data_IF_308780042345
#
_entry.id   IF_308780042345
#
_cell.length_a   1.000
_cell.length_b   1.000
_cell.length_c   1.000
_cell.angle_alpha   90.00
_cell.angle_beta   90.00
_cell.angle_gamma   90.00
#
_symmetry.space_group_name_H-M   'P 1'
#
loop_
_entity.id
_entity.type
_entity.pdbx_description
1 polymer ?
#
# COMPACT_ATOMS: atom_id res chain seq x y z
N UNK A 1 5.67 3.99 31.92
CA UNK A 1 6.48 3.98 30.46
C UNK A 1 6.82 5.30 30.08
N UNK A 2 7.84 5.65 30.20
CA UNK A 2 8.61 7.13 29.69
C UNK A 2 9.74 7.17 28.00
N UNK A 3 9.28 7.25 26.65
CA UNK A 3 10.40 8.21 25.96
C UNK A 3 10.52 9.41 25.71
N UNK A 4 11.44 9.34 24.82
CA UNK A 4 11.55 11.05 24.09
C UNK A 4 12.68 10.87 23.05
N UNK A 5 11.69 11.77 22.14
CA UNK A 5 12.18 11.89 20.84
C UNK A 5 12.76 13.26 20.39
N UNK A 6 14.25 13.72 19.80
CA UNK A 6 14.42 14.65 19.34
C UNK A 6 14.93 14.96 17.83
N UNK A 7 15.11 15.76 16.62
CA UNK A 7 15.97 15.49 15.30
C UNK A 7 15.10 15.10 14.78
N UNK A 8 15.75 14.21 14.03
CA UNK A 8 15.28 13.30 12.55
C UNK A 8 14.56 12.39 13.33
N UNK A 9 14.46 11.31 14.37
CA UNK A 9 13.70 10.77 14.96
C UNK A 9 12.31 10.96 15.56
N UNK A 10 12.07 12.20 15.52
CA UNK A 10 10.94 13.38 16.15
C UNK A 10 10.10 13.43 14.44
N UNK A 11 10.88 13.69 13.54
CA UNK A 11 10.22 13.93 12.25
C UNK A 11 9.78 12.84 11.50
N UNK A 12 10.37 11.76 11.87
CA UNK A 12 9.98 9.89 11.65
C UNK A 12 8.51 10.01 12.62
N UNK A 13 8.70 10.04 13.62
CA UNK A 13 7.65 9.64 14.52
C UNK A 13 6.31 10.53 14.23
N UNK A 14 6.24 11.59 13.99
CA UNK A 14 5.19 12.76 13.49
C UNK A 14 4.62 12.51 12.12
N UNK A 15 5.60 11.75 11.09
CA UNK A 15 5.02 11.08 9.90
C UNK A 15 4.55 10.01 10.04
N UNK A 16 4.51 8.81 11.07
CA UNK A 16 4.61 8.00 11.47
C UNK A 16 3.09 7.84 12.06
N UNK A 17 2.77 8.82 12.54
CA UNK A 17 1.33 9.27 13.14
C UNK A 17 0.58 9.84 12.25
N UNK A 18 1.15 10.66 11.66
CA UNK A 18 0.26 11.46 10.36
C UNK A 18 -0.30 10.18 9.49
N UNK A 19 0.63 9.28 8.91
CA UNK A 19 0.22 8.29 8.58
C UNK A 19 -1.10 7.00 9.26
N UNK A 20 -0.87 6.82 10.46
CA UNK A 20 -1.86 6.02 11.02
C UNK A 20 -3.17 6.52 11.09
N UNK A 21 -3.04 8.13 11.33
CA UNK A 21 -4.44 9.07 11.71
C UNK A 21 -5.10 9.08 10.21
N UNK A 22 -4.71 8.58 9.13
CA UNK A 22 -5.10 8.76 7.92
C UNK A 22 -5.79 7.07 7.38
N UNK A 23 -5.16 5.82 8.10
CA UNK A 23 -6.11 4.92 8.11
C UNK A 23 -7.20 4.42 9.47
N UNK A 24 -6.94 4.69 10.62
CA UNK A 24 -7.73 4.82 11.89
C UNK A 24 -7.92 5.73 12.36
N UNK A 25 -8.62 5.64 13.76
CA UNK A 25 -9.44 6.43 14.18
C UNK A 25 -8.83 6.68 15.72
N UNK A 26 -8.39 5.39 16.19
CA UNK A 26 -7.77 5.07 17.35
C UNK A 26 -6.29 4.42 17.14
N UNK A 27 -4.97 5.08 18.02
CA UNK A 27 -4.26 4.15 18.37
C UNK A 27 -3.75 3.27 19.48
N UNK A 28 -3.47 2.16 19.27
CA UNK A 28 -3.16 1.51 20.52
C UNK A 28 -1.30 1.86 20.44
N UNK A 29 -0.76 2.25 21.72
CA UNK A 29 0.34 1.95 22.09
C UNK A 29 0.77 0.77 22.87
N UNK A 30 1.35 -0.35 22.43
CA UNK A 30 2.20 -1.17 23.24
C UNK A 30 3.34 -0.96 23.63
N UNK A 31 4.24 -0.77 24.97
CA UNK A 31 5.79 -0.36 24.97
C UNK A 31 6.04 -1.58 25.84
N UNK A 32 7.47 -2.41 25.34
CA UNK A 32 8.09 -3.04 25.97
C UNK A 32 9.24 -3.12 26.45
N UNK A 33 10.10 -3.44 27.46
CA UNK A 33 11.69 -3.43 26.90
C UNK A 33 12.29 -3.65 25.98
N UNK A 34 12.04 -4.06 24.17
CA UNK A 34 12.45 -4.48 23.53
C UNK A 34 11.71 -3.69 22.29
N UNK A 35 11.18 -3.24 22.26
CA UNK A 35 10.36 -2.44 21.04
C UNK A 35 9.33 -1.30 21.80
N UNK A 36 8.79 -0.30 21.09
CA UNK A 36 7.27 -0.04 21.03
C UNK A 36 6.61 0.15 19.56
N UNK A 37 5.84 -0.32 19.98
CA UNK A 37 4.61 -0.73 18.60
C UNK A 37 3.47 -0.18 18.73
N UNK A 38 2.86 0.41 17.93
CA UNK A 38 1.78 1.26 17.54
C UNK A 38 0.88 0.87 16.57
N UNK A 39 -0.24 0.35 16.59
CA UNK A 39 -1.14 -0.45 15.93
C UNK A 39 -2.65 0.70 15.98
N UNK A 40 -3.19 1.00 14.20
CA UNK A 40 -4.36 0.90 14.45
C UNK A 40 -5.38 0.24 12.86
N UNK A 41 -6.33 0.25 13.50
CA UNK A 41 -7.56 -0.70 12.72
C UNK A 41 -8.68 0.33 12.38
N UNK A 42 -8.85 0.16 11.27
CA UNK A 42 -10.06 1.18 10.43
C UNK A 42 -11.51 0.81 11.17
N UNK A 43 -12.14 1.61 10.73
CA UNK A 43 -13.59 1.13 11.90
C UNK A 43 -13.89 -0.23 11.04
N UNK A 44 -13.90 -0.63 9.54
CA UNK A 44 -14.71 -1.61 9.28
C UNK A 44 -13.40 -3.05 9.34
N UNK A 45 -12.36 -2.59 9.95
CA UNK A 45 -11.29 -3.63 10.19
C UNK A 45 -10.84 -4.45 9.19
N UNK A 46 -10.95 -3.77 7.84
CA UNK A 46 -9.88 -4.09 6.89
C UNK A 46 -9.18 -3.56 6.21
N UNK A 47 -8.67 -2.73 7.21
CA UNK A 47 -7.23 -2.15 7.20
C UNK A 47 -6.67 -2.03 8.64
N UNK A 48 -5.06 -2.38 8.79
CA UNK A 48 -4.42 -2.99 9.85
C UNK A 48 -2.94 -2.23 9.67
N UNK A 49 -2.45 -1.13 10.26
CA UNK A 49 -1.30 -0.49 10.03
C UNK A 49 -0.48 -1.01 11.73
N UNK A 50 1.24 -1.57 11.59
CA UNK A 50 1.77 -1.38 12.52
C UNK A 50 2.80 -0.79 12.31
N UNK A 51 3.12 -0.01 13.51
CA UNK A 51 4.45 0.41 13.22
C UNK A 51 5.61 -0.01 14.38
N UNK A 52 6.71 -0.30 14.34
CA UNK A 52 7.58 -1.10 15.31
C UNK A 52 8.65 -0.20 15.89
N UNK A 53 9.13 0.53 16.52
CA UNK A 53 10.45 1.41 17.44
C UNK A 53 11.46 0.26 17.78
N UNK A 54 12.23 0.13 17.41
CA UNK A 54 13.72 -0.36 18.43
C UNK A 54 14.02 0.72 19.45
N UNK A 55 14.19 0.38 20.84
CA UNK A 55 15.00 1.48 21.65
C UNK A 55 15.71 2.23 21.30
N UNK A 56 16.62 1.82 20.66
CA UNK A 56 17.63 3.05 19.89
C UNK A 56 17.31 3.97 19.07
N UNK A 57 15.75 4.15 18.45
CA UNK A 57 15.30 4.90 17.89
C UNK A 57 14.98 6.27 19.17
N UNK A 58 14.99 6.17 19.84
CA UNK A 58 14.75 7.06 21.34
C UNK A 58 15.90 7.71 22.22
N UNK A 59 15.68 8.89 22.32
CA UNK A 59 16.98 9.77 23.00
C UNK A 59 16.63 8.51 24.59
N UNK A 60 15.71 8.65 25.09
CA UNK A 60 15.51 7.74 26.05
C UNK A 60 14.84 6.77 26.11
N UNK A 61 14.28 5.22 26.80
CA UNK A 61 13.35 4.34 26.18
C UNK A 61 13.17 4.04 28.12
N UNK A 62 12.28 4.25 28.41
CA UNK A 62 12.18 3.60 29.85
C UNK A 62 10.62 2.47 29.82
N UNK A 63 10.58 1.53 30.07
CA UNK A 63 9.70 1.26 30.42
C UNK A 63 9.65 -0.06 31.80
N UNK A 64 8.54 0.33 32.31
CA UNK A 64 8.02 -0.10 33.93
C UNK A 64 7.22 -1.01 33.57
N UNK A 65 8.03 -2.81 34.38
CA UNK A 65 7.74 -4.27 34.20
C UNK A 65 7.64 -4.67 32.68
N UNK A 66 7.02 -5.52 32.30
CA UNK A 66 7.23 -6.97 31.02
C UNK A 66 6.85 -5.99 29.62
N UNK A 67 5.54 -5.57 30.16
CA UNK A 67 4.83 -4.97 28.59
C UNK A 67 3.57 -3.77 29.63
N UNK A 68 3.52 -2.75 28.96
CA UNK A 68 2.63 -1.49 28.91
C UNK A 68 1.98 -1.31 27.68
N UNK A 69 0.21 -1.05 27.99
CA UNK A 69 -0.60 -1.34 26.48
C UNK A 69 -1.70 0.34 27.16
N UNK A 70 -1.99 1.16 26.21
CA UNK A 70 -3.18 1.81 26.03
C UNK A 70 -3.68 2.29 24.78
N UNK A 71 -4.43 2.25 24.44
CA UNK A 71 -5.33 3.26 23.67
C UNK A 71 -5.68 4.60 23.26
N UNK A 72 -5.52 5.64 22.63
CA UNK A 72 -5.45 7.38 22.48
C UNK A 72 -6.07 7.70 21.55
N UNK A 73 -7.14 8.58 21.29
CA UNK A 73 -7.60 8.71 19.92
C UNK A 73 -6.38 9.52 19.11
N UNK A 74 -6.29 9.04 17.74
CA UNK A 74 -5.57 9.53 16.91
C UNK A 74 -5.75 11.17 16.87
N UNK A 75 -6.98 11.12 16.76
CA UNK A 75 -7.08 12.97 16.31
C UNK A 75 -6.56 14.08 17.65
N UNK A 76 -6.60 13.28 18.90
CA UNK A 76 -5.86 14.07 20.02
C UNK A 76 -4.40 14.04 19.97
N UNK A 77 -3.46 13.14 19.62
CA UNK A 77 -2.38 12.68 19.04
C UNK A 77 -2.06 13.99 17.92
N UNK A 78 -2.58 13.92 17.16
CA UNK A 78 -2.93 14.95 16.28
C UNK A 78 -2.47 15.96 16.52
N UNK A 79 -3.79 16.34 17.40
CA UNK A 79 -3.92 17.90 18.19
C UNK A 79 -2.19 17.93 18.69
N UNK A 80 -1.70 17.54 19.03
CA UNK A 80 -0.55 17.47 20.20
C UNK A 80 0.64 18.30 18.85
N UNK A 81 0.88 17.29 17.88
CA UNK A 81 1.68 17.33 16.37
C UNK A 81 1.10 18.41 16.18
N UNK A 82 -0.05 19.44 15.92
CA UNK A 82 -0.52 19.80 15.61
C UNK A 82 1.07 21.93 15.84
N UNK A 83 1.65 21.66 16.70
CA UNK A 83 2.71 22.17 16.81
C UNK A 83 4.40 22.09 15.93
N UNK A 84 4.49 23.09 15.04
CA UNK A 84 5.47 22.80 14.12
C UNK A 84 6.49 21.64 14.68
N UNK A 85 6.76 20.90 13.57
CA UNK A 85 7.84 19.90 13.94
C UNK A 85 9.19 20.55 13.94
N UNK A 86 9.45 21.51 13.17
CA UNK A 86 10.16 22.38 13.21
C UNK A 86 10.91 23.09 14.30
N UNK A 87 9.69 23.62 15.43
CA UNK A 87 10.27 24.29 16.42
C UNK A 87 10.42 23.39 17.53
N UNK A 88 9.98 22.18 17.88
CA UNK A 88 10.23 21.28 18.74
C UNK A 88 11.52 20.88 18.97
N UNK A 89 12.08 21.12 19.88
CA UNK A 89 13.58 20.34 20.09
C UNK A 89 13.10 19.19 21.02
N UNK A 90 12.44 18.93 22.13
CA UNK A 90 12.26 17.41 22.22
C UNK A 90 11.09 17.15 22.73
N UNK A 91 10.38 16.24 22.02
CA UNK A 91 8.71 15.28 22.73
C UNK A 91 9.35 14.47 23.57
N UNK A 92 8.61 14.72 24.79
CA UNK A 92 8.41 13.15 25.53
C UNK A 92 7.20 12.88 26.07
N UNK A 93 7.17 11.38 26.35
CA UNK A 93 5.84 10.33 26.55
C UNK A 93 5.72 9.84 27.56
N UNK A 94 5.04 10.42 28.56
CA UNK A 94 4.54 9.77 30.04
C UNK A 94 3.54 8.63 30.26
N UNK A 95 3.59 7.88 30.80
CA UNK A 95 2.55 7.02 31.63
C UNK A 95 2.98 6.67 32.42
N UNK A 96 2.61 7.49 33.43
CA UNK A 96 2.85 7.06 34.76
C UNK A 96 2.89 5.99 35.62
N UNK A 97 1.91 5.38 35.40
CA UNK A 97 1.43 3.78 35.82
C UNK A 97 0.81 3.46 34.89
N UNK A 98 0.88 1.54 34.96
CA UNK A 98 0.23 1.29 33.76
C UNK A 98 -1.56 1.08 33.95
N UNK A 99 -1.66 1.54 35.37
CA UNK A 99 -3.34 1.87 35.32
C UNK A 99 -3.88 3.26 34.97
N UNK A 100 -2.91 4.12 34.92
CA UNK A 100 -3.06 5.62 34.66
C UNK A 100 -3.91 5.78 33.41
N UNK A 101 -4.88 6.59 33.44
CA UNK A 101 -6.17 6.37 32.72
C UNK A 101 -5.53 8.02 31.46
N UNK A 102 -4.04 8.62 31.63
CA UNK A 102 -3.81 9.31 31.39
C UNK A 102 -2.43 9.38 30.21
N UNK A 103 -2.00 9.70 29.39
CA UNK A 103 -0.86 9.94 28.98
C UNK A 103 -0.40 11.18 28.91
N UNK A 104 0.84 11.67 29.35
CA UNK A 104 1.14 13.13 29.04
C UNK A 104 2.04 13.44 27.87
N UNK A 105 1.98 13.99 27.20
CA UNK A 105 2.81 14.15 25.91
C UNK A 105 3.20 16.23 26.07
N UNK A 106 4.60 16.00 26.41
CA UNK A 106 5.45 17.18 26.66
C UNK A 106 6.21 17.76 25.74
N UNK A 107 6.23 18.45 24.76
CA UNK A 107 6.86 19.19 23.66
C UNK A 107 7.71 20.63 24.44
N UNK A 108 9.46 20.51 23.97
CA UNK A 108 9.90 21.51 24.56
C UNK A 108 10.42 22.06 23.06
N UNK A 109 9.89 23.39 23.28
CA UNK A 109 10.85 23.87 21.91
C UNK A 109 11.32 24.98 21.79
N UNK A 110 12.03 25.39 20.95
CA UNK A 110 13.62 26.16 20.78
C UNK A 110 13.70 27.27 21.25
N UNK A 111 12.42 27.75 21.17
CA UNK A 111 12.31 29.74 21.92
C UNK A 111 11.93 29.31 23.23
N UNK A 112 11.99 28.15 23.92
CA UNK A 112 12.25 27.90 25.45
C UNK A 112 10.70 27.31 25.77
N UNK A 113 9.60 27.44 24.97
CA UNK A 113 8.43 27.34 25.54
C UNK A 113 7.78 25.78 25.60
N UNK A 114 7.43 25.22 26.63
CA UNK A 114 7.26 24.20 27.33
C UNK A 114 5.44 23.93 27.24
N UNK A 115 5.00 22.90 26.32
CA UNK A 115 3.57 22.43 26.31
C UNK A 115 3.18 21.43 26.66
N UNK A 116 2.21 21.14 27.84
CA UNK A 116 1.59 19.73 28.14
C UNK A 116 0.40 19.48 27.92
N UNK A 117 0.96 18.23 26.83
CA UNK A 117 -1.11 17.90 27.02
C UNK A 117 -1.48 16.94 27.56
N UNK A 118 -2.23 16.37 28.10
CA UNK A 118 -2.67 15.21 28.93
C UNK A 118 -3.64 14.31 28.13
N UNK A 119 -3.81 13.35 27.39
CA UNK A 119 -4.75 12.47 26.59
C UNK A 119 -5.39 11.50 27.61
N UNK A 120 -6.65 11.14 27.74
CA UNK A 120 -7.04 10.13 28.03
C UNK A 120 -7.13 9.01 27.20
N UNK A 121 -6.84 7.55 28.15
CA UNK A 121 -6.11 6.45 27.26
C UNK A 121 -7.55 5.50 27.87
N UNK A 122 -7.42 4.59 27.46
CA UNK A 122 -8.03 3.21 27.94
C UNK A 122 -7.09 2.30 27.93
N UNK A 123 -7.04 1.58 29.42
CA UNK A 123 -6.14 0.87 29.64
C UNK A 123 -5.80 -0.89 29.47
N UNK A 124 -7.32 -1.09 28.77
CA UNK A 124 -7.81 -2.33 28.07
C UNK A 124 -8.46 -2.27 26.56
N UNK A 125 -7.30 -2.13 25.77
CA UNK A 125 -7.55 -2.15 24.48
C UNK A 125 -7.39 -3.28 23.72
N UNK A 126 -8.57 -3.52 22.68
CA UNK A 126 -8.98 -5.22 22.10
C UNK A 126 -7.75 -4.70 21.12
N UNK A 127 -6.83 -5.38 21.22
CA UNK A 127 -5.17 -5.59 20.68
C UNK A 127 -5.65 -7.01 19.54
N UNK A 128 -5.80 -6.87 18.12
CA UNK A 128 -5.74 -7.50 17.43
C UNK A 128 -4.33 -7.55 16.54
N UNK A 129 -3.34 -8.85 17.20
CA UNK A 129 -1.78 -9.09 16.48
C UNK A 129 -1.77 -9.72 15.44
N UNK A 130 -1.54 -9.14 14.33
CA UNK A 130 -1.11 -9.65 12.62
C UNK A 130 -0.25 -10.01 12.25
N UNK A 131 0.12 -11.56 12.64
CA UNK A 131 1.38 -11.24 12.17
C UNK A 131 1.40 -12.45 11.17
N UNK A 132 1.89 -11.87 9.95
CA UNK A 132 1.94 -12.55 8.49
C UNK A 132 3.44 -12.11 8.02
N UNK A 133 3.88 -13.58 7.51
CA UNK A 133 5.43 -13.66 7.04
C UNK A 133 5.60 -13.17 5.67
N UNK A 134 6.42 -12.55 5.38
CA UNK A 134 6.50 -11.88 3.87
C UNK A 134 6.90 -12.88 3.05
N UNK A 135 7.47 -14.09 3.47
CA UNK A 135 8.07 -14.96 2.71
C UNK A 135 6.89 -16.05 2.26
N UNK A 136 5.87 -15.63 2.22
CA UNK A 136 4.72 -16.76 2.43
C UNK A 136 3.84 -16.07 0.96
N UNK A 137 4.28 -14.94 0.51
CA UNK A 137 3.59 -14.60 -0.83
C UNK A 137 4.44 -14.70 -2.10
N UNK A 138 3.32 -15.49 -2.78
CA UNK A 138 3.94 -15.79 -4.00
C UNK A 138 4.42 -14.83 -5.26
N UNK A 139 3.84 -14.06 -5.34
CA UNK A 139 3.51 -12.21 -5.89
C UNK A 139 4.43 -11.08 -4.67
N UNK A 140 4.62 -10.46 -5.61
CA UNK A 140 5.86 -9.62 -4.54
C UNK A 140 6.15 -8.35 -5.84
N UNK A 141 6.09 -6.68 -5.71
CA UNK A 141 6.74 -5.99 -6.11
C UNK A 141 7.42 -4.55 -5.64
N UNK A 142 8.40 -4.21 -6.04
CA UNK A 142 8.99 -3.21 -5.35
C UNK A 142 8.97 -1.70 -6.39
N UNK A 143 8.08 -0.79 -5.90
CA UNK A 143 7.64 0.78 -6.50
C UNK A 143 8.54 1.56 -5.77
N UNK A 144 8.49 3.06 -6.24
CA UNK A 144 9.06 3.92 -5.79
C UNK A 144 7.79 4.60 -5.29
N UNK A 145 7.89 5.15 -4.19
CA UNK A 145 6.78 6.13 -3.84
C UNK A 145 6.30 7.24 -5.19
N UNK A 146 7.42 7.90 -5.79
CA UNK A 146 7.06 8.67 -6.68
C UNK A 146 6.19 8.25 -8.23
N UNK A 147 6.89 7.00 -8.57
CA UNK A 147 6.55 6.53 -9.42
C UNK A 147 4.96 5.62 -9.45
N UNK A 148 4.44 4.88 -8.55
CA UNK A 148 3.01 4.55 -8.07
C UNK A 148 2.57 6.14 -8.10
N UNK A 149 2.81 6.73 -7.28
CA UNK A 149 2.01 7.91 -7.15
C UNK A 149 1.67 8.13 -8.58
N UNK A 150 2.64 9.14 -10.13
CA UNK A 150 2.32 9.03 -11.08
C UNK A 150 1.22 8.08 -12.00
N UNK A 151 1.48 6.85 -11.54
CA UNK A 151 0.81 5.84 -12.19
C UNK A 151 -0.58 5.78 -11.68
N UNK A 152 -1.00 6.17 -10.42
CA UNK A 152 -2.24 6.34 -9.64
C UNK A 152 -2.75 7.93 -10.47
N UNK A 153 -1.91 8.51 -10.84
CA UNK A 153 -2.94 9.91 -10.96
C UNK A 153 -3.75 9.51 -12.28
N UNK A 154 -3.25 9.06 -13.36
CA UNK A 154 -3.90 8.57 -14.31
C UNK A 154 -5.75 8.15 -14.14
N UNK A 155 -5.89 7.50 -12.80
CA UNK A 155 -7.33 7.35 -12.49
C UNK A 155 -8.13 8.41 -11.40
N UNK A 156 -9.20 8.32 -11.62
CA UNK A 156 -9.79 9.54 -11.31
C UNK A 156 -9.74 9.98 -9.05
N UNK A 157 -9.76 11.07 -8.84
CA UNK A 157 -9.27 11.28 -7.59
C UNK A 157 -10.37 10.84 -6.86
N UNK A 158 -11.74 9.98 -6.68
CA UNK A 158 -12.72 10.19 -6.01
C UNK A 158 -12.24 8.48 -5.95
N UNK A 159 -12.02 7.73 -6.55
CA UNK A 159 -11.79 5.96 -6.90
C UNK A 159 -11.28 5.46 -5.22
N UNK A 160 -12.18 4.71 -4.92
CA UNK A 160 -12.20 4.05 -3.66
C UNK A 160 -11.64 3.01 -3.82
N UNK A 161 -11.58 2.03 -4.66
CA UNK A 161 -10.60 0.53 -4.74
C UNK A 161 -10.25 0.68 -6.31
N UNK A 162 -9.02 0.05 -5.96
CA UNK A 162 -8.19 -0.70 -7.29
C UNK A 162 -7.88 -1.84 -7.48
N UNK A 163 -7.61 -2.37 -8.64
CA UNK A 163 -6.92 -3.88 -8.61
C UNK A 163 -6.00 -4.27 -9.28
N UNK A 164 -5.07 -4.90 -8.83
CA UNK A 164 -3.70 -4.58 -9.76
C UNK A 164 -3.88 -6.54 -10.08
N UNK A 165 -3.55 -6.69 -10.96
CA UNK A 165 -3.62 -7.56 -12.22
C UNK A 165 -2.16 -7.92 -12.29
N UNK A 166 -1.60 -9.38 -11.48
CA UNK A 166 -0.14 -9.88 -12.07
C UNK A 166 0.32 -11.03 -12.53
N UNK A 167 0.65 -11.20 -13.99
CA UNK A 167 1.03 -11.35 -14.91
C UNK A 167 2.77 -12.35 -14.66
N UNK A 168 2.80 -13.38 -15.27
CA UNK A 168 4.04 -13.93 -15.78
C UNK A 168 4.79 -12.97 -16.61
N UNK A 169 6.09 -12.75 -16.36
CA UNK A 169 6.87 -11.28 -17.37
C UNK A 169 7.22 -12.37 -18.69
N UNK A 170 6.02 -11.89 -19.65
CA UNK A 170 6.47 -12.64 -20.86
C UNK A 170 7.77 -12.17 -21.52
N UNK A 171 9.20 -13.31 -21.64
CA UNK A 171 10.45 -12.81 -21.90
C UNK A 171 10.60 -13.24 -23.82
N UNK A 172 9.10 -13.90 -24.15
CA UNK A 172 9.56 -14.29 -25.70
C UNK A 172 8.44 -13.66 -26.96
N UNK A 173 8.98 -13.15 -27.88
CA UNK A 173 8.63 -12.58 -28.66
C UNK A 173 7.55 -13.60 -29.57
N UNK A 174 6.29 -14.45 -28.83
CA UNK A 174 5.73 -15.16 -29.52
C UNK A 174 4.99 -14.36 -31.13
N UNK A 175 5.50 -14.36 -32.22
CA UNK A 175 4.99 -14.19 -33.40
C UNK A 175 3.16 -14.07 -33.81
N UNK A 176 2.25 -14.74 -32.82
CA UNK A 176 1.30 -14.77 -32.81
C UNK A 176 0.12 -13.43 -31.84
N UNK A 177 0.90 -12.83 -31.05
CA UNK A 177 0.64 -12.13 -29.71
C UNK A 177 -0.24 -10.99 -30.29
N UNK A 178 -1.05 -10.18 -29.97
CA UNK A 178 -1.61 -8.19 -29.77
C UNK A 178 -0.23 -7.74 -29.24
N UNK A 179 -0.44 -6.46 -29.55
CA UNK A 179 0.40 -5.29 -29.11
C UNK A 179 1.01 -4.97 -27.55
N UNK A 180 0.93 -6.20 -26.79
CA UNK A 180 1.18 -6.02 -25.74
C UNK A 180 2.21 -7.08 -24.76
N UNK A 181 3.39 -6.78 -25.76
CA UNK A 181 4.65 -7.51 -25.49
C UNK A 181 5.01 -6.62 -23.84
N UNK A 182 5.57 -7.00 -23.21
CA UNK A 182 6.39 -6.45 -21.89
C UNK A 182 5.16 -5.97 -20.65
N UNK A 183 4.11 -6.07 -20.92
CA UNK A 183 2.93 -5.66 -20.11
C UNK A 183 2.29 -6.83 -19.05
N UNK A 184 3.40 -6.74 -18.48
CA UNK A 184 3.16 -8.10 -17.16
C UNK A 184 2.02 -7.35 -15.92
N UNK A 185 1.99 -6.68 -15.62
CA UNK A 185 1.09 -6.10 -14.72
C UNK A 185 0.14 -4.77 -15.19
N UNK A 186 -1.46 -4.63 -14.57
CA UNK A 186 -2.28 -4.13 -15.03
C UNK A 186 -2.98 -3.60 -13.62
N UNK A 187 -3.24 -2.14 -13.52
CA UNK A 187 -3.68 -1.67 -12.88
C UNK A 187 -5.01 -0.97 -12.93
N UNK A 188 -6.80 -1.35 -12.54
CA UNK A 188 -7.76 -1.17 -12.98
C UNK A 188 -8.15 -0.61 -12.27
N UNK A 189 -9.38 0.69 -12.45
CA UNK A 189 -10.22 0.76 -11.52
C UNK A 189 -11.38 0.13 -10.93
N UNK A 190 -11.60 -0.37 -10.09
CA UNK A 190 -12.97 -1.39 -9.88
C UNK A 190 -14.37 -0.35 -9.74
N UNK A 191 -14.94 -1.08 -10.49
CA UNK A 191 -16.84 -0.94 -10.41
C UNK A 191 -17.26 -1.84 -10.25
N UNK A 192 -18.04 -0.97 -8.99
CA UNK A 192 -18.84 -2.22 -8.12
C UNK A 192 -20.62 -2.67 -9.10
N UNK A 193 -20.67 -3.75 -9.44
CA UNK A 193 -21.14 -4.67 -10.43
C UNK A 193 -22.87 -4.32 -9.84
N UNK A 194 -23.04 -3.38 -8.58
CA UNK A 194 -24.14 -3.93 -7.71
C UNK A 194 -25.37 -2.33 -7.59
N UNK A 195 -24.46 -0.94 -7.84
CA UNK A 195 -24.20 0.38 -8.36
C UNK A 195 -24.75 0.68 -9.77
N UNK A 196 -25.68 1.26 -9.47
CA UNK A 196 -25.51 2.06 -10.96
C UNK A 196 -24.62 3.12 -11.08
N UNK A 197 -23.68 2.57 -12.81
CA UNK A 197 -22.37 3.12 -12.36
C UNK A 197 -22.31 3.79 -13.78
N UNK A 198 -23.16 3.87 -14.68
CA UNK A 198 -23.42 4.54 -15.95
C UNK A 198 -22.35 6.37 -16.24
N UNK A 199 -22.17 6.47 -15.26
CA UNK A 199 -21.15 7.89 -15.61
C UNK A 199 -19.67 7.36 -14.18
N UNK A 200 -19.47 6.50 -14.02
CA UNK A 200 -18.10 6.20 -13.47
C UNK A 200 -16.79 5.90 -14.47
N UNK A 201 -15.55 6.60 -14.76
CA UNK A 201 -14.47 6.38 -15.61
C UNK A 201 -14.03 5.13 -15.28
N UNK A 202 -14.27 3.98 -16.37
CA UNK A 202 -13.67 2.67 -16.22
C UNK A 202 -11.71 3.32 -17.03
N UNK A 203 -10.86 2.90 -16.14
CA UNK A 203 -10.02 3.52 -16.27
C UNK A 203 -8.91 2.44 -16.16
N UNK A 204 -8.17 1.60 -17.45
CA UNK A 204 -7.31 0.56 -16.93
C UNK A 204 -5.55 1.17 -17.67
N UNK A 205 -4.35 0.91 -17.03
CA UNK A 205 -3.04 0.74 -17.30
C UNK A 205 -2.36 0.05 -17.32
N UNK A 206 -1.68 -0.79 -18.26
CA UNK A 206 -1.03 -1.79 -18.91
C UNK A 206 0.49 -1.12 -18.05
N UNK A 207 1.56 -1.80 -17.61
CA UNK A 207 2.85 -1.30 -17.21
C UNK A 207 3.66 -2.26 -17.57
N UNK A 208 4.47 -2.16 -17.99
CA UNK A 208 5.96 -3.29 -18.25
C UNK A 208 7.01 -2.78 -16.96
N UNK A 209 6.64 -4.05 -15.98
CA UNK A 209 7.74 -4.27 -14.59
C UNK A 209 9.14 -3.57 -14.95
N UNK A 210 9.33 -3.50 -15.69
CA UNK A 210 10.98 -3.61 -16.12
C UNK A 210 11.43 -1.96 -16.47
N UNK A 211 10.37 -1.19 -16.98
CA UNK A 211 10.37 -0.28 -17.24
C UNK A 211 10.26 1.04 -15.60
N UNK A 212 8.91 0.66 -15.10
CA UNK A 212 8.37 1.30 -14.03
C UNK A 212 8.63 0.85 -12.31
N UNK A 213 9.36 -0.58 -12.16
CA UNK A 213 9.70 -1.00 -10.93
C UNK A 213 10.99 -1.56 -10.30
N UNK A 214 10.70 -1.37 -9.51
CA UNK A 214 12.80 -1.65 -8.82
C UNK A 214 12.47 -3.20 -8.99
N UNK A 215 11.70 -4.22 -8.35
CA UNK A 215 11.61 -5.48 -8.47
C UNK A 215 10.50 -5.81 -8.49
N UNK A 216 10.20 -7.07 -9.56
CA UNK A 216 8.39 -7.89 -9.78
C UNK A 216 9.00 -8.98 -9.57
N UNK A 217 7.73 -9.87 -8.89
CA UNK A 217 8.20 -11.55 -9.55
C UNK A 217 6.77 -11.60 -8.92
N UNK A 218 6.45 -12.49 -10.08
CA UNK A 218 5.06 -13.42 -10.07
C UNK A 218 5.03 -14.15 -10.96
N UNK A 219 5.11 -15.70 -11.08
CA UNK A 219 5.18 -16.83 -11.51
C UNK A 219 4.06 -17.56 -11.02
N UNK A 220 3.83 -18.45 -12.43
CA UNK A 220 1.99 -18.99 -12.56
C UNK A 220 0.98 -18.46 -13.32
N UNK A 221 -0.40 -18.68 -12.78
CA UNK A 221 -1.40 -18.38 -13.58
C UNK A 221 -1.70 -16.47 -13.09
N UNK A 222 -2.53 -15.87 -14.26
CA UNK A 222 -2.41 -14.66 -13.45
C UNK A 222 -3.53 -14.45 -12.23
N UNK A 223 -3.01 -13.49 -11.71
CA UNK A 223 -3.72 -13.19 -10.40
C UNK A 223 -4.13 -11.73 -10.09
N UNK A 224 -5.34 -11.53 -9.74
CA UNK A 224 -5.99 -9.91 -8.89
C UNK A 224 -6.65 -10.05 -7.88
N UNK A 225 -6.16 -8.83 -7.65
CA UNK A 225 -6.50 -8.30 -6.11
C UNK A 225 -7.08 -6.63 -5.66
N UNK A 226 -8.24 -6.47 -5.49
CA UNK A 226 -8.59 -5.60 -5.31
C UNK A 226 -8.88 -4.94 -3.73
N UNK A 227 -8.35 -3.65 -3.21
CA UNK A 227 -8.26 -3.07 -2.13
C UNK A 227 -8.05 -1.42 -2.31
N UNK A 228 -8.17 -0.95 -1.09
CA UNK A 228 -8.95 0.42 -0.52
C UNK A 228 -7.58 1.44 -1.29
N UNK A 229 -8.08 2.24 -2.16
CA UNK A 229 -6.74 3.59 -2.87
C UNK A 229 -6.50 4.45 -1.54
N UNK A 230 -7.70 4.96 -0.53
CA UNK A 230 -7.25 5.74 0.20
C UNK A 230 -6.37 5.44 1.36
N UNK A 231 -6.54 3.81 1.62
CA UNK A 231 -4.98 3.81 2.91
C UNK A 231 -3.79 4.01 1.71
N UNK A 232 -3.82 2.88 0.81
CA UNK A 232 -2.83 3.00 0.18
C UNK A 232 -1.76 4.42 -0.36
N UNK A 233 -2.79 5.35 -0.45
CA UNK A 233 -2.56 6.77 -0.53
C UNK A 233 -1.36 7.29 0.23
N UNK A 234 -2.44 6.81 2.05
CA UNK A 234 -1.90 7.25 3.56
C UNK A 234 -0.33 6.75 3.37
N UNK A 235 -0.11 5.82 2.75
CA UNK A 235 0.97 4.91 2.91
C UNK A 235 2.08 5.29 2.14
N UNK A 236 1.96 5.72 1.09
CA UNK A 236 2.48 6.11 -0.09
C UNK A 236 3.25 7.42 0.29
N UNK A 237 2.58 8.55 0.77
CA UNK A 237 2.95 9.85 1.50
C UNK A 237 3.72 9.26 2.27
N UNK A 238 3.48 8.42 3.44
CA UNK A 238 4.41 8.12 4.14
C UNK A 238 5.88 7.81 3.90
N UNK A 239 5.54 6.76 2.74
CA UNK A 239 7.22 6.63 2.28
C UNK A 239 7.86 7.17 1.12
N UNK A 240 7.27 8.46 0.84
CA UNK A 240 7.71 9.50 -0.35
C UNK A 240 7.85 10.20 0.78
N UNK A 241 7.50 10.38 1.76
CA UNK A 241 8.38 11.20 3.32
C UNK A 241 9.59 10.78 3.80
N UNK A 242 9.66 9.57 3.65
CA UNK A 242 10.93 8.90 4.14
C UNK A 242 12.01 8.90 3.31
N UNK A 243 11.65 8.85 2.07
CA UNK A 243 12.52 8.44 0.61
C UNK A 243 13.12 7.04 0.56
N UNK A 244 11.74 6.06 0.67
CA UNK A 244 11.78 4.85 0.88
C UNK A 244 11.18 4.15 -0.38
N UNK A 245 11.57 3.40 -0.76
CA UNK A 245 11.05 1.67 -1.67
C UNK A 245 9.38 1.44 -1.05
N UNK A 246 8.57 1.20 -1.67
CA UNK A 246 7.73 0.17 -1.49
C UNK A 246 7.70 -1.22 -1.75
N UNK A 247 7.75 -2.11 -0.57
CA UNK A 247 7.20 -3.81 -1.02
C UNK A 247 6.08 -4.25 -0.74
N UNK A 248 5.55 -4.73 -1.90
CA UNK A 248 4.02 -5.06 -2.13
C UNK A 248 4.25 -6.22 -2.15
N UNK A 249 3.32 -7.08 -1.28
CA UNK A 249 3.11 -8.95 -1.48
C UNK A 249 1.87 -8.91 -1.33
N UNK A 250 1.52 -9.95 -2.24
CA UNK A 250 -0.07 -10.74 -2.62
C UNK A 250 0.14 -12.07 -3.26
N UNK A 251 -0.98 -12.59 -3.08
CA UNK A 251 -1.17 -13.83 -3.34
C UNK A 251 -2.69 -14.00 -4.53
N UNK A 252 -3.33 -14.17 -4.27
CA UNK A 252 -4.71 -13.48 -4.80
C UNK A 252 -5.99 -13.25 -4.27
N UNK A 253 -7.11 -13.29 -4.91
CA UNK A 253 -8.60 -12.07 -4.36
C UNK A 253 -8.27 -12.96 -3.15
N UNK A 254 -9.34 -12.36 -1.78
CA UNK A 254 -9.85 -12.75 -0.60
C UNK A 254 -8.41 -12.84 0.08
N UNK A 255 -7.36 -13.08 -0.11
CA UNK A 255 -6.18 -12.86 0.55
C UNK A 255 -5.74 -11.55 1.15
N UNK A 256 -5.12 -11.09 1.65
CA UNK A 256 -4.55 -9.71 2.05
C UNK A 256 -3.23 -9.44 1.57
N UNK A 257 -3.41 -7.94 1.13
CA UNK A 257 -1.89 -7.73 0.80
C UNK A 257 -1.43 -6.89 1.87
N UNK A 258 0.13 -7.26 1.93
CA UNK A 258 0.70 -6.79 2.56
C UNK A 258 1.75 -5.73 1.96
N UNK A 259 1.83 -4.74 2.45
CA UNK A 259 2.92 -3.36 2.23
C UNK A 259 4.19 -3.05 3.36
N UNK A 260 5.14 -3.24 3.01
CA UNK A 260 6.00 -2.71 3.73
C UNK A 260 7.32 -1.71 2.82
N UNK A 261 7.91 -0.98 4.17
CA UNK A 261 8.83 -0.34 2.98
C UNK A 261 10.15 -1.05 3.09
N UNK A 262 10.43 -0.94 1.48
CA UNK A 262 12.09 -1.51 1.36
C UNK A 262 13.19 -0.51 1.63
N UNK A 263 14.20 -0.81 3.09
CA UNK A 263 14.99 0.17 3.17
C UNK A 263 16.12 -1.00 1.90
N UNK A 264 17.24 -0.30 1.86
CA UNK A 264 17.66 -1.09 0.86
C UNK A 264 19.19 -2.05 1.68
N UNK A 265 19.30 -2.81 0.16
CA UNK A 265 20.34 -4.24 0.67
C UNK A 265 21.57 -3.68 0.98
N UNK A 266 22.59 -2.85 1.98
CA UNK A 266 23.55 -3.42 2.06
C UNK A 266 23.48 -3.77 3.64
N UNK A 267 22.88 -3.39 5.15
CA UNK A 267 22.88 -3.45 6.19
C UNK A 267 21.50 -4.62 6.77
N UNK A 268 21.31 -5.60 7.25
CA UNK A 268 20.78 -6.16 7.82
C UNK A 268 20.29 -5.55 9.43
N UNK A 269 20.44 -4.17 9.13
CA UNK A 269 20.48 -3.44 10.75
C UNK A 269 20.53 -2.12 10.34
N UNK A 270 20.21 -1.80 9.49
CA UNK A 270 20.00 -0.22 9.12
C UNK A 270 19.10 0.56 9.53
N UNK A 271 17.48 0.27 9.82
CA UNK A 271 16.43 0.83 10.39
C UNK A 271 16.01 0.46 11.66
N UNK A 272 15.96 1.47 12.99
CA UNK A 272 15.47 1.24 14.20
C UNK A 272 14.02 1.17 14.30
N UNK A 273 13.43 1.57 13.05
CA UNK A 273 11.94 1.35 13.26
C UNK A 273 11.32 0.40 12.01
N UNK A 274 10.11 -0.69 12.10
CA UNK A 274 9.89 -1.38 11.07
C UNK A 274 8.32 -0.56 10.59
N UNK A 275 7.43 -1.09 9.12
CA UNK A 275 6.28 -0.40 9.28
C UNK A 275 5.47 -1.56 8.51
N UNK A 276 4.43 -2.15 8.84
CA UNK A 276 3.53 -3.21 8.04
C UNK A 276 2.24 -2.63 8.26
N UNK A 277 1.76 -2.22 6.65
CA UNK A 277 0.42 -1.92 6.21
C UNK A 277 -0.44 -3.34 6.00
N UNK A 278 -1.13 -3.64 6.26
CA UNK A 278 -2.53 -4.60 5.97
C UNK A 278 -3.79 -4.39 5.29
N UNK A 279 -4.20 -4.06 4.10
CA UNK A 279 -5.19 -4.40 3.67
C UNK A 279 -5.69 -5.49 3.13
N UNK A 280 -7.11 -5.78 3.53
CA UNK A 280 -7.84 -6.92 3.19
C UNK A 280 -8.47 -6.65 1.41
N UNK A 281 -8.27 -7.71 0.55
CA UNK A 281 -8.65 -7.56 -0.83
C UNK A 281 -10.06 -8.03 -0.65
N UNK A 282 -10.63 -7.82 -1.73
CA UNK A 282 -12.47 -8.70 -2.05
C UNK A 282 -11.86 -10.05 -2.43
N UNK A 283 -13.05 -11.19 -2.09
CA UNK A 283 -13.34 -12.32 -2.14
C UNK A 283 -13.51 -12.31 -4.08
N UNK A 284 -14.10 -11.80 -4.64
CA UNK A 284 -14.29 -12.27 -6.18
C UNK A 284 -13.45 -11.66 -7.08
N UNK A 285 -12.54 -12.71 -7.34
CA UNK A 285 -11.45 -12.26 -8.53
C UNK A 285 -12.50 -11.34 -9.71
N UNK A 286 -11.68 -10.45 -10.35
CA UNK A 286 -12.37 -9.42 -11.63
C UNK A 286 -11.47 -10.40 -13.05
N UNK A 287 -10.54 -11.29 -13.13
CA UNK A 287 -10.09 -11.80 -14.03
C UNK A 287 -11.20 -12.82 -14.90
N UNK A 288 -12.57 -13.27 -14.43
CA UNK A 288 -13.36 -13.79 -15.35
C UNK A 288 -14.26 -13.28 -15.50
N UNK A 289 -14.66 -11.77 -15.63
CA UNK A 289 -15.81 -10.77 -15.39
C UNK A 289 -16.38 -11.25 -17.28
N UNK A 290 -15.57 -11.24 -18.04
CA UNK A 290 -15.32 -11.48 -19.46
C UNK A 290 -15.65 -12.36 -20.34
N UNK A 291 -16.29 -13.86 -19.72
CA UNK A 291 -16.52 -14.99 -20.78
C UNK A 291 -17.48 -15.94 -20.01
N UNK A 292 -18.49 -15.30 -19.33
CA UNK A 292 -19.82 -16.19 -18.85
C UNK A 292 -20.96 -15.68 -19.44
N UNK A 293 -20.89 -15.46 -20.79
CA UNK A 293 -22.38 -15.22 -21.95
C UNK A 293 -21.96 -15.77 -22.75
N UNK A 294 -21.94 -17.42 -22.30
CA UNK A 294 -22.67 -18.48 -23.13
C UNK A 294 -23.70 -19.00 -22.36
N UNK A 295 -24.61 -18.42 -23.45
CA UNK A 295 -26.32 -19.59 -23.46
C UNK A 295 -25.71 -20.82 -23.02
N UNK A 296 -26.81 -21.62 -22.17
CA UNK A 296 -26.85 -23.19 -22.46
C UNK A 296 -27.87 -23.33 -23.62
N UNK A 297 -26.96 -23.73 -24.61
CA UNK A 297 -28.21 -24.17 -26.05
C UNK A 297 -28.00 -26.01 -25.67
N UNK A 298 -28.83 -26.38 -25.12
CA UNK A 298 -29.62 -27.53 -24.80
C UNK A 298 -30.36 -27.72 -26.56
N UNK A 299 -30.07 -28.56 -27.27
CA UNK A 299 -30.42 -29.28 -28.01
C UNK A 299 -31.27 -30.54 -27.60
N UNK A 300 -32.55 -30.88 -27.83
CA UNK A 300 -33.46 -32.16 -28.03
C UNK A 300 -34.58 -31.81 -29.04
N UNK A 301 -34.88 -31.86 -29.97
CA UNK A 301 -35.97 -32.70 -30.99
C UNK A 301 -37.24 -32.91 -30.31
N UNK A 302 -38.12 -32.19 -31.28
CA UNK A 302 -38.98 -33.01 -32.11
C UNK A 302 -40.64 -33.52 -31.49
N UNK A 303 -41.55 -33.17 -31.40
CA UNK A 303 -42.50 -34.05 -32.03
C UNK A 303 -44.22 -33.07 -31.84
N UNK A 304 -45.22 -33.21 -32.68
CA UNK A 304 -46.15 -32.81 -32.31
C UNK A 304 -46.89 -31.99 -33.10
N UNK A 305 -47.87 -32.44 -34.39
CA UNK A 305 -48.54 -31.89 -35.07
C UNK A 305 -49.86 -31.08 -34.80
N UNK A 306 -50.20 -29.94 -35.67
CA UNK A 306 -51.52 -30.24 -36.12
C UNK A 306 -52.07 -28.79 -36.13
N UNK A 307 -52.07 -28.11 -37.40
CA UNK A 307 -53.51 -27.67 -38.37
C UNK A 307 -54.32 -26.51 -37.65
N UNK A 308 -54.17 -25.30 -37.77
CA UNK A 308 -54.99 -24.64 -39.24
C UNK A 308 -54.81 -23.35 -39.50
N UNK A 309 -55.57 -23.45 -40.43
CA UNK A 309 -55.61 -22.41 -41.81
C UNK A 309 -56.14 -20.81 -41.09
N UNK A 310 -56.10 -19.40 -41.47
CA UNK A 310 -56.39 -19.19 -42.88
C UNK A 310 -55.78 -17.73 -42.81
N UNK A 311 -55.69 -16.81 -44.10
CA UNK A 311 -56.15 -15.64 -44.98
C UNK A 311 -56.06 -14.44 -44.00
N UNK A 312 -55.44 -13.07 -44.16
CA UNK A 312 -55.31 -12.35 -45.88
C UNK A 312 -54.72 -11.14 -45.45
N UNK A 313 -54.25 -11.13 -46.13
CA UNK A 313 -53.31 -9.46 -46.66
C UNK A 313 -54.52 -8.46 -47.52
N UNK A 314 -54.49 -7.82 -48.54
CA UNK A 314 -53.58 -6.81 -48.47
C UNK A 314 -54.06 -4.66 -48.03
N UNK A 315 -52.55 -3.70 -47.77
CA UNK A 315 -52.64 -2.68 -48.40
C UNK A 315 -53.17 -1.35 -47.70
N UNK A 316 -52.12 -0.77 -47.51
CA UNK A 316 -51.76 0.33 -47.86
C UNK A 316 -52.67 1.93 -46.77
N UNK A 317 -52.01 2.83 -46.36
CA UNK A 317 -51.43 3.91 -47.08
C UNK A 317 -50.67 4.60 -45.63
N UNK A 318 -49.54 5.75 -45.89
CA UNK A 318 -49.29 7.25 -45.32
C UNK A 318 -48.16 7.00 -44.25
N UNK A 319 -47.07 7.64 -44.57
CA UNK A 319 -45.99 8.67 -44.87
C UNK A 319 -45.61 9.01 -43.28
N UNK A 320 -44.30 8.25 -43.06
CA UNK A 320 -42.79 9.17 -43.08
C UNK A 320 -42.00 8.35 -42.31
N UNK A 321 -40.35 8.87 -43.19
CA UNK A 321 -38.94 8.69 -42.78
C UNK A 321 -38.64 8.30 -41.18
N UNK A 322 -37.36 7.81 -41.12
CA UNK A 322 -36.33 7.59 -42.02
C UNK A 322 -35.67 6.30 -40.45
N UNK A 323 -35.23 5.32 -41.95
CA UNK A 323 -33.80 4.05 -42.06
C UNK A 323 -33.05 4.18 -40.11
N UNK A 324 -33.13 2.89 -40.14
CA UNK A 324 -31.66 2.24 -39.36
C UNK A 324 -30.13 3.07 -39.69
N UNK A 325 -29.58 3.01 -38.46
CA UNK A 325 -28.09 2.70 -38.51
C UNK A 325 -27.16 2.31 -37.32
N UNK A 326 -27.02 0.94 -36.69
CA UNK A 326 -26.11 0.97 -35.95
C UNK A 326 -24.52 0.35 -36.54
N UNK A 327 -23.49 0.58 -35.72
CA UNK A 327 -23.49 0.60 -34.38
C UNK A 327 -22.36 1.92 -34.02
N UNK A 328 -22.28 2.50 -32.57
CA UNK A 328 -21.29 3.27 -32.00
C UNK A 328 -19.69 3.48 -32.03
N UNK A 329 -19.18 4.35 -32.11
CA UNK A 329 -17.78 4.19 -32.22
C UNK A 329 -16.72 3.41 -30.91
N UNK A 330 -15.98 3.23 -31.33
CA UNK A 330 -15.05 2.69 -30.63
C UNK A 330 -13.61 3.88 -31.15
N UNK A 331 -13.91 4.83 -29.79
CA UNK A 331 -12.53 5.90 -29.69
C UNK A 331 -10.76 4.89 -29.30
N UNK A 332 -10.16 4.32 -29.86
CA UNK A 332 -8.89 4.04 -29.90
C UNK A 332 -7.97 4.91 -29.93
N UNK A 333 -7.36 5.72 -29.39
CA UNK A 333 -6.59 6.85 -29.32
C UNK A 333 -5.02 5.80 -28.94
N UNK A 334 -4.27 6.11 -30.11
CA UNK A 334 -2.87 5.65 -29.94
C UNK A 334 -1.90 6.86 -30.22
N UNK A 335 -0.86 6.76 -29.56
CA UNK A 335 0.24 7.97 -30.13
C UNK A 335 1.66 7.02 -29.65
N UNK A 336 1.79 6.72 -31.16
CA UNK A 336 3.44 6.89 -31.43
C UNK A 336 3.79 8.11 -32.15
N UNK A 337 4.97 8.49 -32.26
CA UNK A 337 5.75 9.45 -32.35
C UNK A 337 7.38 9.59 -31.69
N UNK A 338 8.26 9.17 -32.43
CA UNK A 338 9.51 9.04 -32.01
C UNK A 338 9.83 9.78 -33.62
N UNK A 339 11.02 10.46 -33.41
CA UNK A 339 11.65 11.19 -34.28
C UNK A 339 11.35 11.88 -35.54
N UNK A 340 11.78 13.43 -35.36
CA UNK A 340 13.10 14.38 -36.05
C UNK A 340 12.23 15.75 -36.58
N UNK A 341 14.00 16.30 -36.42
CA UNK A 341 13.91 17.71 -36.09
C UNK A 341 13.62 18.40 -37.72
N UNK A 342 12.77 19.63 -37.76
CA UNK A 342 13.89 20.90 -38.45
C UNK A 342 14.32 22.16 -37.63
N UNK A 343 15.47 22.91 -37.85
CA UNK A 343 16.00 23.68 -37.39
C UNK A 343 14.92 24.85 -37.83
N UNK A 344 14.75 25.85 -36.89
CA UNK A 344 15.33 27.62 -36.86
C UNK A 344 14.82 28.15 -35.80
N UNK A 345 15.28 29.44 -34.89
CA UNK A 345 16.16 29.69 -34.82
C UNK A 345 15.85 31.24 -34.43
N UNK A 346 17.11 31.66 -33.73
CA UNK A 346 16.62 33.15 -32.97
C UNK A 346 16.74 33.52 -31.32
N UNK A 347 17.68 33.10 -30.61
CA UNK A 347 18.31 33.84 -29.83
C UNK A 347 17.77 35.25 -28.95
N UNK A 348 18.49 34.85 -27.87
CA UNK A 348 18.38 36.18 -26.99
C UNK A 348 19.32 35.64 -26.03
N UNK A 349 20.68 35.80 -25.52
CA UNK A 349 21.31 36.06 -24.77
C UNK A 349 21.60 36.36 -23.54
N UNK A 350 22.21 35.79 -22.47
CA UNK A 350 22.20 36.65 -21.02
C UNK A 350 22.91 35.40 -19.77
N UNK A 351 24.22 35.35 -20.37
CA UNK A 351 25.43 34.71 -19.36
C UNK A 351 26.11 35.59 -18.53
N UNK A 352 26.39 35.13 -16.96
CA UNK A 352 27.31 35.80 -16.41
C UNK A 352 27.23 35.11 -14.98
N UNK A 353 28.43 34.65 -14.59
CA UNK A 353 29.31 34.03 -14.18
C UNK A 353 29.78 33.80 -13.05
N UNK A 354 30.96 32.48 -13.07
CA UNK A 354 32.06 32.58 -11.56
C UNK A 354 31.16 31.88 -10.73
N UNK A 355 31.91 31.19 -9.64
CA UNK A 355 32.92 30.51 -9.18
C UNK A 355 33.04 28.93 -9.08
N UNK A 356 34.84 28.92 -8.94
CA UNK A 356 35.18 27.92 -7.91
C UNK A 356 34.96 27.34 -6.73
N UNK A 357 35.29 26.30 -6.46
CA UNK A 357 36.16 26.15 -5.56
C UNK A 357 36.40 24.58 -5.19
N UNK A 358 37.38 24.42 -5.08
CA UNK A 358 38.57 22.98 -4.71
C UNK A 358 38.57 22.92 -3.54
N UNK A 359 38.25 21.99 -2.64
CA UNK A 359 39.11 21.43 -1.55
C UNK A 359 39.61 20.37 -1.08
N UNK A 360 40.64 19.68 -1.36
CA UNK A 360 41.33 18.34 -0.81
C UNK A 360 41.53 18.60 0.50
N UNK A 361 40.93 17.17 1.23
CA UNK A 361 41.83 17.05 2.66
C UNK A 361 42.41 15.47 2.85
N UNK A 362 43.36 14.94 2.62
CA UNK A 362 44.04 14.01 2.63
C UNK A 362 43.67 12.94 3.78
N UNK A 363 42.83 11.77 3.85
CA UNK A 363 44.26 10.20 4.20
C UNK A 363 44.49 10.49 5.94
N UNK A 364 44.06 8.92 6.59
CA UNK A 364 44.39 8.71 7.38
C UNK A 364 44.42 7.28 7.55
N UNK A 365 45.62 6.24 7.53
CA UNK A 365 45.61 5.44 7.19
C UNK A 365 45.38 4.68 8.80
N UNK A 366 45.13 3.67 9.59
CA UNK A 366 45.14 2.59 10.50
C UNK A 366 45.29 1.17 10.36
N UNK A 367 46.37 0.60 9.83
CA UNK A 367 46.96 -0.51 9.93
C UNK A 367 47.04 -0.89 11.47
N UNK A 368 45.72 -2.19 12.07
CA UNK A 368 47.43 -3.72 12.34
C UNK A 368 45.78 -4.53 13.14
N UNK A 369 46.24 -5.78 12.82
CA UNK A 369 46.15 -7.10 13.76
C UNK A 369 44.85 -6.99 14.05
N UNK A 370 44.47 -8.69 14.01
CA UNK A 370 44.98 -10.18 14.34
C UNK A 370 43.93 -10.76 13.71
N UNK A 371 44.37 -12.14 13.58
CA UNK A 371 43.84 -13.47 13.59
C UNK A 371 43.10 -13.36 14.70
N UNK A 372 41.82 -14.56 14.93
CA UNK A 372 41.98 -15.93 14.43
C UNK A 372 40.71 -16.76 15.13
N UNK A 373 39.81 -17.62 13.90
CA UNK A 373 39.48 -18.76 14.58
C UNK A 373 37.86 -18.80 15.28
N UNK A 374 37.21 -19.91 14.81
CA UNK A 374 35.79 -20.34 15.29
C UNK A 374 35.80 -21.53 15.84
N UNK A 375 34.57 -20.87 16.45
CA UNK A 375 34.39 -22.46 17.41
C UNK A 375 32.26 -22.66 17.25
N UNK A 376 32.88 -23.77 16.57
CA UNK A 376 30.79 -25.09 16.79
C UNK A 376 30.71 -24.82 17.89
N UNK A 377 29.82 -24.48 18.10
CA UNK A 377 28.89 -25.18 19.27
C UNK A 377 27.00 -24.71 19.26
N UNK A 378 26.31 -25.55 19.41
CA UNK A 378 25.46 -26.31 19.54
C UNK A 378 24.15 -26.61 19.55
N UNK A 379 23.54 -27.37 18.83
CA UNK A 379 22.01 -27.49 18.51
C UNK A 379 21.11 -28.19 19.94
N UNK A 380 20.27 -27.17 20.21
CA UNK A 380 18.94 -27.26 21.27
C UNK A 380 18.06 -26.25 20.98
N UNK A 381 17.52 -25.58 21.27
CA UNK A 381 15.74 -27.00 21.32
C UNK A 381 14.80 -26.61 20.21
N UNK A 382 14.74 -27.37 19.63
CA UNK A 382 12.94 -27.38 18.87
C UNK A 382 12.22 -27.71 19.78
N UNK A 383 11.06 -26.43 20.03
CA UNK A 383 9.93 -26.84 20.36
C UNK A 383 9.10 -25.24 20.79
N UNK A 384 8.88 -24.65 20.24
CA UNK A 384 7.60 -23.38 19.60
C UNK A 384 7.03 -23.43 18.95
N UNK A 385 6.79 -24.18 18.37
CA UNK A 385 6.19 -24.02 16.48
C UNK A 385 4.89 -24.31 16.68
N UNK A 386 3.82 -24.58 17.47
CA UNK A 386 2.40 -25.16 17.52
C UNK A 386 1.72 -24.10 17.91
N UNK A 387 1.62 -22.31 19.09
CA UNK A 387 0.93 -22.20 18.97
C UNK A 387 1.01 -20.60 18.43
N UNK A 388 1.93 -20.39 17.11
CA UNK A 388 2.28 -19.00 16.83
C UNK A 388 0.92 -19.63 14.99
N UNK A 389 0.42 -20.26 14.79
CA UNK A 389 -0.14 -20.73 14.01
C UNK A 389 -1.54 -20.59 14.18
N UNK A 390 -2.04 -21.03 15.00
CA UNK A 390 -3.05 -20.90 15.62
C UNK A 390 -3.94 -19.21 15.59
N UNK A 391 -2.88 -18.26 16.14
CA UNK A 391 -3.04 -16.88 15.82
C UNK A 391 -3.80 -16.22 14.55
N UNK A 392 -2.46 -17.03 13.84
CA UNK A 392 -2.28 -16.46 12.01
C UNK A 392 -3.56 -16.73 11.62
N UNK A 393 -4.35 -18.02 11.82
CA UNK A 393 -5.39 -18.54 10.88
C UNK A 393 -6.57 -17.72 11.54
N UNK A 394 -6.55 -17.32 12.95
CA UNK A 394 -7.85 -16.64 14.02
C UNK A 394 -7.88 -15.03 13.08
N UNK A 395 -6.77 -14.59 13.07
CA UNK A 395 -6.59 -12.79 12.50
C UNK A 395 -6.65 -12.48 11.20
N UNK A 396 -6.56 -13.52 10.36
CA UNK A 396 -6.18 -13.71 8.87
C UNK A 396 -8.37 -13.79 8.05
N UNK A 397 -8.77 -14.67 9.42
CA UNK A 397 -9.89 -15.01 9.47
C UNK A 397 -11.24 -13.17 9.40
N UNK A 398 -10.41 -12.58 10.32
CA UNK A 398 -11.19 -11.23 10.87
C UNK A 398 -10.87 -10.61 9.94
N UNK A 399 -10.03 -10.32 8.59
CA UNK A 399 -9.89 -9.73 8.08
C UNK A 399 -10.81 -10.21 6.90
N UNK A 400 -10.42 -11.58 6.77
CA UNK A 400 -11.49 -12.38 5.32
C UNK A 400 -13.11 -12.19 5.79
N UNK A 401 -13.27 -11.94 6.96
CA UNK A 401 -15.19 -11.95 7.69
C UNK A 401 -15.19 -10.31 6.91
N UNK A 402 -14.51 -9.32 7.21
CA UNK A 402 -15.00 -7.72 6.56
C UNK A 402 -14.41 -7.35 5.67
N UNK A 403 -13.81 -8.22 4.69
CA UNK A 403 -13.67 -7.96 3.17
C UNK A 403 -15.26 -8.30 2.45
N UNK A 404 -15.99 -9.13 3.12
CA UNK A 404 -17.34 -9.70 2.42
C UNK A 404 -18.07 -8.69 2.75
N UNK A 405 -18.06 -7.40 3.17
CA UNK A 405 -19.43 -6.57 3.82
C UNK A 405 -19.66 -4.93 3.30
N UNK A 406 -18.10 -5.33 2.31
CA UNK A 406 -17.65 -3.53 1.49
C UNK A 406 -18.99 -3.58 0.30
#
# INVERSE_FOLDING_TARGET
MEFSLSGNALKTFARSVTCLARIGNELVIQASPSQLAFYTLNASRSAYQAITFEPGFFDAYVVSGNQVQCSVLLKAVCSVLRTPIASIDHLRVQLPDPDSLKVQWSLKCFNGMNKTYCISCNVEPDIQHLSLDRRQFPSDLVVRPRDLNRLLSNFQSSLQEITIIATEPTSLPSEAASEIEGKAVELRSYIDPTKDNDALLHTQLWIDPMEEFVHYSHSGDPVDITFGVKELKAFLSFCECCEVDIHLYFEKAGEPILMAPKFGLDDGSGSNFDVTLVLATMLVSQLHVGSRAQLPQEAATEHGESDHRTASQPQQDGSRANVSGHPSDHTRIWSELSGSAPRSGNAAEGQVQGERNLSSCEQMEIQRISTMQISNAGCAQANNLVDRTRDLTTNIKCLKKCGAVG
#
